data_IF_954976751907
#
_entry.id   IF_954976751907
#
_cell.length_a   1.000
_cell.length_b   1.000
_cell.length_c   1.000
_cell.angle_alpha   90.00
_cell.angle_beta   90.00
_cell.angle_gamma   90.00
#
_symmetry.space_group_name_H-M   'P 1'
#
loop_
_entity.id
_entity.type
_entity.pdbx_description
1 polymer ?
#
# COMPACT_ATOMS: atom_id res chain seq x y z
N UNK A 1 28.13 1.06 5.84
CA UNK A 1 27.62 1.48 7.43
C UNK A 1 25.82 1.30 7.77
N UNK A 2 25.87 1.46 6.20
CA UNK A 2 24.06 1.26 6.14
C UNK A 2 23.44 -0.02 5.91
N UNK A 3 23.87 -0.93 5.68
CA UNK A 3 23.28 -2.75 5.33
C UNK A 3 23.18 -3.26 7.24
N UNK A 4 24.44 -2.70 8.26
CA UNK A 4 24.25 -3.32 9.37
C UNK A 4 23.18 -2.87 10.16
N UNK A 5 22.20 -1.74 10.15
CA UNK A 5 21.18 -1.31 10.55
C UNK A 5 19.98 -2.02 10.06
N UNK A 6 19.78 -2.46 8.90
CA UNK A 6 18.65 -3.04 8.24
C UNK A 6 18.85 -4.42 8.78
N UNK A 7 19.89 -4.94 9.01
CA UNK A 7 19.84 -6.44 9.21
C UNK A 7 19.33 -6.66 10.87
N UNK A 8 19.90 -5.83 11.95
CA UNK A 8 19.86 -5.53 13.39
C UNK A 8 18.03 -5.38 13.25
N UNK A 9 17.49 -4.55 12.69
CA UNK A 9 15.58 -4.54 12.90
C UNK A 9 14.80 -5.80 12.31
N UNK A 10 15.95 -6.31 11.66
CA UNK A 10 15.17 -7.50 11.12
C UNK A 10 15.25 -8.94 12.20
N UNK A 11 16.54 -8.80 12.33
CA UNK A 11 16.98 -9.74 13.52
C UNK A 11 16.16 -9.75 15.05
N UNK A 12 16.06 -8.20 15.32
CA UNK A 12 15.11 -7.83 16.59
C UNK A 12 13.32 -8.15 16.11
N UNK A 13 12.76 -8.05 15.32
CA UNK A 13 11.56 -8.76 15.13
C UNK A 13 11.25 -9.97 15.02
N UNK A 14 12.18 -11.04 14.60
CA UNK A 14 12.77 -12.52 15.07
C UNK A 14 12.45 -12.92 16.21
N UNK A 15 13.01 -12.47 17.27
CA UNK A 15 13.01 -12.54 18.95
C UNK A 15 12.13 -12.94 19.81
N UNK A 16 10.88 -11.86 19.23
CA UNK A 16 9.70 -11.67 19.97
C UNK A 16 8.63 -12.91 19.91
N UNK A 17 8.26 -13.89 20.80
CA UNK A 17 7.28 -15.01 20.38
C UNK A 17 6.67 -14.72 18.88
N UNK A 18 6.87 -15.67 18.12
CA UNK A 18 6.38 -15.57 17.17
C UNK A 18 5.31 -16.16 16.10
N UNK A 19 4.15 -14.78 16.73
CA UNK A 19 2.90 -14.97 16.35
C UNK A 19 2.42 -13.63 15.22
N UNK A 20 2.39 -13.87 13.97
CA UNK A 20 1.86 -13.00 13.06
C UNK A 20 3.07 -11.98 12.35
N UNK A 21 4.28 -12.39 12.15
CA UNK A 21 5.48 -11.48 11.41
C UNK A 21 4.48 -12.08 9.68
N UNK A 22 4.72 -11.21 9.28
CA UNK A 22 4.71 -11.53 7.34
C UNK A 22 5.47 -11.05 6.83
N UNK A 23 5.73 -11.39 6.01
CA UNK A 23 6.67 -10.92 4.70
C UNK A 23 5.83 -11.10 3.29
N UNK A 24 5.47 -9.71 2.91
CA UNK A 24 5.31 -9.50 1.34
C UNK A 24 5.44 -9.37 0.34
N UNK A 25 5.76 -9.87 -0.82
CA UNK A 25 6.87 -9.64 -1.97
C UNK A 25 5.62 -9.24 -3.23
N UNK A 26 5.74 -7.85 -3.74
CA UNK A 26 5.18 -7.52 -5.15
C UNK A 26 5.92 -7.38 -6.38
N UNK A 27 5.49 -8.05 -7.31
CA UNK A 27 5.84 -7.35 -8.58
C UNK A 27 4.35 -6.41 -9.30
N UNK A 28 5.25 -5.58 -9.68
CA UNK A 28 3.56 -4.54 -10.36
C UNK A 28 4.38 -4.05 -11.76
N UNK A 29 3.25 -3.81 -12.76
CA UNK A 29 3.54 -3.36 -14.30
C UNK A 29 2.48 -2.60 -14.86
N UNK A 30 2.06 -1.43 -15.66
CA UNK A 30 1.12 -1.14 -16.22
C UNK A 30 0.96 -1.62 -18.06
N UNK A 31 -0.09 -1.25 -18.18
CA UNK A 31 -0.51 -1.44 -19.49
C UNK A 31 0.10 0.14 -20.24
N UNK A 32 1.26 0.01 -20.71
CA UNK A 32 1.88 1.31 -20.99
C UNK A 32 3.27 0.47 -22.04
N UNK A 33 3.47 1.30 -22.93
CA UNK A 33 4.88 0.61 -24.05
C UNK A 33 5.78 0.34 -22.74
N UNK A 34 6.19 1.05 -21.66
CA UNK A 34 7.05 1.07 -21.19
C UNK A 34 6.96 -0.13 -20.23
N UNK A 35 5.79 -0.12 -19.46
CA UNK A 35 5.22 -1.66 -18.43
C UNK A 35 5.20 -0.71 -17.17
N UNK A 36 6.23 0.33 -17.05
CA UNK A 36 6.26 0.78 -15.50
C UNK A 36 6.84 -0.01 -14.26
N UNK A 37 7.85 -0.79 -14.58
CA UNK A 37 7.75 -1.91 -13.29
C UNK A 37 8.28 -1.38 -12.37
N UNK A 38 7.31 -1.90 -11.16
CA UNK A 38 7.59 -1.64 -9.96
C UNK A 38 8.08 -2.81 -8.92
N UNK A 39 8.61 -2.69 -7.87
CA UNK A 39 8.48 -3.52 -6.59
C UNK A 39 8.39 -3.29 -5.21
N UNK A 40 8.01 -4.61 -4.69
CA UNK A 40 7.72 -3.70 -3.37
C UNK A 40 7.82 -4.93 -1.97
N UNK A 41 8.51 -4.55 -1.03
CA UNK A 41 8.57 -5.38 -0.06
C UNK A 41 8.52 -4.76 1.13
N UNK A 42 7.09 -5.65 1.89
CA UNK A 42 6.47 -5.15 2.70
C UNK A 42 6.54 -6.13 3.84
N UNK A 43 7.11 -5.57 5.04
CA UNK A 43 7.34 -6.50 6.45
C UNK A 43 6.75 -6.09 7.63
N UNK A 44 5.48 -7.04 8.29
CA UNK A 44 4.88 -6.37 9.08
C UNK A 44 4.31 -7.41 10.57
N UNK A 45 4.44 -6.66 11.34
CA UNK A 45 3.90 -7.29 12.25
C UNK A 45 2.81 -6.87 13.37
N UNK A 46 1.66 -8.04 13.46
CA UNK A 46 0.58 -7.57 14.67
C UNK A 46 1.10 -8.18 15.94
N UNK A 47 1.43 -7.28 17.11
CA UNK A 47 1.30 -7.68 18.52
C UNK A 47 -0.01 -8.18 18.98
N UNK A 48 -0.53 -9.10 19.94
CA UNK A 48 -1.20 -9.96 20.33
C UNK A 48 -2.18 -8.35 21.42
N UNK A 49 -2.10 -7.50 21.99
CA UNK A 49 -2.81 -6.68 22.34
C UNK A 49 -3.02 -5.70 21.26
N UNK A 50 -2.93 -6.30 19.89
CA UNK A 50 -3.94 -5.46 18.69
C UNK A 50 -2.74 -4.26 18.10
N UNK A 51 -1.73 -3.52 18.73
CA UNK A 51 -0.93 -2.92 18.51
C UNK A 51 -0.06 -3.52 16.62
N UNK A 52 0.42 -2.71 15.83
CA UNK A 52 1.21 -3.50 14.62
C UNK A 52 1.77 -2.21 14.58
N UNK A 53 3.03 -2.88 13.47
CA UNK A 53 3.78 -2.22 12.82
C UNK A 53 4.32 -2.26 11.61
N UNK A 54 4.32 -1.98 10.55
CA UNK A 54 5.30 -2.39 9.50
C UNK A 54 5.75 -1.37 8.69
N UNK A 55 6.96 -1.76 7.77
CA UNK A 55 8.37 -1.35 6.99
C UNK A 55 7.63 -1.92 5.78
N UNK A 56 7.83 -0.64 5.04
CA UNK A 56 8.01 -1.21 3.11
C UNK A 56 9.15 -0.49 2.47
N UNK A 57 9.37 -1.17 1.45
CA UNK A 57 10.26 -0.51 0.84
C UNK A 57 10.11 -0.93 -0.43
N UNK A 58 10.16 0.25 -1.71
CA UNK A 58 9.70 0.32 -2.84
C UNK A 58 10.46 0.40 -3.88
N UNK A 59 10.96 -0.31 -4.95
CA UNK A 59 11.87 0.16 -6.01
C UNK A 59 10.77 0.59 -7.25
N UNK A 60 11.59 1.20 -8.27
CA UNK A 60 10.74 0.75 -9.41
C UNK A 60 11.65 1.17 -10.61
N UNK A 61 11.78 0.54 -11.64
CA UNK A 61 12.70 1.10 -13.18
C UNK A 61 12.75 2.39 -13.46
N UNK A 62 14.03 3.04 -12.97
CA UNK A 62 14.39 4.10 -13.52
C UNK A 62 13.69 5.11 -14.82
N UNK A 63 13.12 6.00 -14.76
CA UNK A 63 12.86 7.16 -15.86
C UNK A 63 13.81 7.31 -16.98
N UNK A 64 15.48 7.06 -16.54
CA UNK A 64 16.04 7.38 -17.87
C UNK A 64 16.60 5.41 -18.11
N UNK A 65 15.86 4.48 -18.33
CA UNK A 65 15.95 2.84 -18.59
C UNK A 65 15.64 3.33 -20.28
N UNK A 66 16.31 2.79 -20.90
CA UNK A 66 16.05 3.20 -22.34
C UNK A 66 15.60 1.76 -22.48
N UNK A 67 15.81 1.02 -22.20
CA UNK A 67 14.99 -1.22 -21.83
C UNK A 67 13.43 -0.93 -21.49
N UNK A 68 12.55 -0.49 -22.50
CA UNK A 68 11.40 -0.45 -21.50
C UNK A 68 10.67 -2.00 -21.21
N UNK A 69 9.63 -2.21 -20.60
CA UNK A 69 9.45 -3.34 -20.43
C UNK A 69 10.15 -4.67 -20.03
N UNK A 70 11.23 -4.48 -18.99
CA UNK A 70 12.20 -5.24 -18.98
C UNK A 70 12.25 -5.19 -17.44
N UNK A 71 11.36 -6.17 -17.08
CA UNK A 71 11.61 -6.63 -15.23
C UNK A 71 12.95 -6.68 -14.65
N UNK A 72 12.73 -5.75 -13.13
CA UNK A 72 14.15 -5.79 -12.62
C UNK A 72 15.53 -4.93 -12.99
N UNK A 73 15.19 -4.44 -14.63
CA UNK A 73 16.15 -3.54 -15.08
C UNK A 73 16.27 -2.48 -14.21
N UNK A 74 17.72 -1.70 -14.21
CA UNK A 74 17.84 -0.37 -13.65
C UNK A 74 16.78 0.14 -12.91
N UNK A 75 17.25 -0.61 -11.85
CA UNK A 75 15.73 -0.21 -10.74
C UNK A 75 16.85 0.78 -9.76
N UNK A 76 15.79 1.60 -9.25
CA UNK A 76 16.36 3.11 -8.17
C UNK A 76 15.01 2.62 -6.80
N UNK A 77 15.38 3.58 -6.08
CA UNK A 77 14.17 3.61 -4.41
C UNK A 77 13.25 4.41 -4.99
N UNK A 78 12.06 3.57 -5.31
CA UNK A 78 11.10 4.51 -5.44
C UNK A 78 9.90 4.68 -3.27
N UNK A 79 10.96 5.21 -2.76
CA UNK A 79 10.21 5.31 -1.18
C UNK A 79 10.42 3.79 -0.45
N UNK A 80 10.18 4.72 1.19
CA UNK A 80 9.78 3.70 1.73
C UNK A 80 8.67 4.50 2.93
N UNK A 81 8.23 3.59 3.42
CA UNK A 81 6.93 3.52 4.45
C UNK A 81 7.26 3.23 5.78
N UNK A 82 6.61 3.41 6.81
CA UNK A 82 6.33 2.87 7.78
C UNK A 82 5.38 3.20 8.61
N UNK A 83 4.36 1.94 9.23
CA UNK A 83 3.23 2.25 9.41
C UNK A 83 2.97 2.01 10.79
N UNK A 84 2.13 2.58 12.08
CA UNK A 84 2.00 2.37 13.12
C UNK A 84 0.65 2.57 13.53
N UNK A 85 0.03 1.01 14.41
CA UNK A 85 -1.81 1.05 14.09
C UNK A 85 -2.09 0.17 15.37
N UNK A 86 -2.84 0.45 15.53
CA UNK A 86 -4.03 -0.07 16.63
C UNK A 86 -5.21 -0.84 16.38
N UNK A 87 -5.15 -2.14 16.48
CA UNK A 87 -6.28 -2.67 16.07
C UNK A 87 -7.71 -2.62 17.63
N UNK A 88 -8.64 -1.70 17.49
CA UNK A 88 -9.44 -2.03 18.95
C UNK A 88 -10.54 -3.20 18.18
N UNK A 89 -11.16 -4.00 18.89
CA UNK A 89 -12.23 -4.86 18.20
C UNK A 89 -13.53 -4.77 19.27
N UNK A 90 -14.68 -4.07 19.36
CA UNK A 90 -15.71 -4.04 19.60
C UNK A 90 -16.28 -5.18 20.25
N UNK A 91 -16.33 -6.24 19.11
CA UNK A 91 -16.98 -7.41 19.29
C UNK A 91 -16.24 -8.24 17.91
N UNK A 92 -16.91 -9.60 18.14
CA UNK A 92 -16.75 -10.61 16.78
C UNK A 92 -17.21 -9.81 15.36
N UNK A 93 -17.94 -9.06 15.43
CA UNK A 93 -17.92 -8.76 13.97
C UNK A 93 -17.30 -6.86 13.44
N UNK A 94 -17.18 -5.99 14.57
CA UNK A 94 -16.85 -4.65 14.46
C UNK A 94 -15.61 -4.51 14.81
N UNK A 95 -14.50 -3.98 14.15
CA UNK A 95 -13.51 -3.24 14.97
C UNK A 95 -13.09 -1.91 14.11
N UNK A 96 -11.93 -1.10 14.93
CA UNK A 96 -11.27 0.02 13.93
C UNK A 96 -10.03 -0.04 14.54
N UNK A 97 -9.65 0.63 13.76
CA UNK A 97 -7.97 0.62 13.60
C UNK A 97 -7.50 2.06 13.03
N UNK A 98 -6.99 3.11 14.38
CA UNK A 98 -6.40 3.80 14.13
C UNK A 98 -5.44 3.66 13.96
N UNK A 99 -4.61 4.47 12.59
CA UNK A 99 -3.33 4.53 12.67
C UNK A 99 -2.99 5.86 12.46
N UNK A 100 -1.31 5.68 11.53
CA UNK A 100 -0.20 6.50 10.94
C UNK A 100 0.80 6.17 10.30
N UNK A 101 0.81 6.51 8.87
CA UNK A 101 2.17 6.12 8.43
C UNK A 101 2.84 7.33 7.40
N UNK A 102 4.32 7.09 8.11
CA UNK A 102 4.86 8.42 7.32
C UNK A 102 5.79 7.67 5.95
N UNK A 103 5.55 7.78 4.59
CA UNK A 103 6.08 7.73 3.64
C UNK A 103 7.15 8.48 3.19
N UNK A 104 8.65 8.58 3.09
CA UNK A 104 9.80 9.02 2.69
C UNK A 104 10.42 8.64 1.75
N UNK A 105 10.18 9.34 0.42
CA UNK A 105 10.98 9.58 -1.37
C UNK A 105 11.98 10.50 -0.95
N UNK A 106 12.75 10.39 -2.02
CA UNK A 106 13.96 10.92 -2.33
C UNK A 106 13.93 12.70 -2.20
N UNK A 107 12.61 13.14 -2.50
CA UNK A 107 12.55 14.48 -2.53
C UNK A 107 11.23 14.98 -1.47
N UNK A 108 10.41 14.35 -0.65
CA UNK A 108 9.42 14.71 0.06
C UNK A 108 9.25 13.26 1.03
N UNK A 109 8.29 14.14 2.21
CA UNK A 109 7.64 12.84 3.10
C UNK A 109 6.42 13.32 3.29
N UNK A 110 5.34 12.22 3.56
CA UNK A 110 4.22 12.13 2.87
C UNK A 110 3.56 11.87 4.58
N UNK A 111 2.88 12.37 5.39
CA UNK A 111 2.32 12.29 6.86
C UNK A 111 0.71 11.53 6.78
N UNK A 112 0.46 10.77 6.49
CA UNK A 112 -0.59 10.17 6.70
C UNK A 112 -1.57 9.42 7.80
N UNK A 113 -2.12 10.11 8.99
CA UNK A 113 -3.39 9.84 9.84
C UNK A 113 -4.22 8.70 9.06
N UNK A 114 -4.59 8.12 9.59
CA UNK A 114 -5.57 6.82 8.99
C UNK A 114 -6.43 6.67 10.37
N UNK A 115 -8.22 6.58 9.73
CA UNK A 115 -8.96 5.56 10.83
C UNK A 115 -9.30 4.72 10.02
N UNK A 116 -9.41 3.03 10.17
CA UNK A 116 -10.39 2.55 9.34
C UNK A 116 -10.91 1.41 9.87
N UNK A 117 -12.37 1.48 9.52
CA UNK A 117 -13.56 0.54 10.03
C UNK A 117 -13.49 -0.77 9.56
N UNK A 118 -13.94 -1.97 10.19
CA UNK A 118 -13.88 -3.23 9.42
C UNK A 118 -15.61 -3.84 10.11
N UNK A 119 -15.99 -4.16 9.41
CA UNK A 119 -17.23 -5.24 9.44
C UNK A 119 -16.91 -6.68 8.81
N UNK A 120 -17.00 -7.97 10.00
CA UNK A 120 -17.06 -9.53 9.55
C UNK A 120 -18.68 -10.11 9.30
N UNK A 121 -19.05 -9.17 7.71
CA UNK A 121 -20.64 -9.45 7.67
C UNK A 121 -20.96 -11.01 8.00
N UNK A 122 -20.16 -12.03 7.44
CA UNK A 122 -19.91 -13.20 7.42
C UNK A 122 -19.04 -13.87 8.08
N UNK A 123 -18.77 -14.98 8.50
CA UNK A 123 -17.78 -15.63 8.13
C UNK A 123 -16.29 -15.88 7.22
N UNK A 124 -17.37 -15.71 5.83
CA UNK A 124 -16.53 -15.39 4.76
C UNK A 124 -16.45 -13.96 3.89
N UNK A 125 -17.48 -13.00 4.57
CA UNK A 125 -17.59 -11.71 3.92
C UNK A 125 -17.17 -10.87 5.25
N UNK A 126 -15.90 -9.87 4.56
CA UNK A 126 -15.94 -8.63 5.23
C UNK A 126 -15.85 -7.74 4.62
N UNK A 127 -16.44 -6.14 5.23
CA UNK A 127 -16.25 -4.78 4.30
C UNK A 127 -15.21 -4.15 5.31
N UNK A 128 -14.46 -3.39 4.51
CA UNK A 128 -14.05 -2.21 5.30
C UNK A 128 -13.91 -0.69 4.80
N UNK A 129 -13.67 0.84 5.53
CA UNK A 129 -13.48 1.84 5.24
C UNK A 129 -12.70 2.62 5.61
N UNK A 130 -11.94 2.61 5.24
CA UNK A 130 -10.37 3.62 5.53
C UNK A 130 -10.87 5.36 5.14
N UNK A 131 -10.50 6.04 6.07
CA UNK A 131 -10.14 7.67 5.82
C UNK A 131 -8.88 7.81 6.06
N UNK A 132 -8.25 7.96 5.03
CA UNK A 132 -6.47 8.91 5.55
C UNK A 132 -6.02 9.86 4.71
N UNK A 133 -6.42 10.89 5.36
CA UNK A 133 -5.97 12.42 5.25
C UNK A 133 -4.50 12.34 5.11
N UNK A 134 -3.87 13.42 4.18
CA UNK A 134 -2.41 13.22 3.90
C UNK A 134 -1.87 14.43 3.60
N UNK A 135 -0.85 14.73 3.95
CA UNK A 135 0.09 16.20 4.38
C UNK A 135 1.49 15.88 3.79
N UNK A 136 1.30 16.01 2.44
CA UNK A 136 3.02 15.97 1.80
C UNK A 136 3.64 17.04 2.03
N UNK A 137 5.06 17.07 2.55
CA UNK A 137 5.87 17.90 2.37
C UNK A 137 7.32 17.63 1.95
N UNK A 138 7.40 18.53 0.38
CA UNK A 138 8.57 18.60 -0.12
C UNK A 138 10.25 19.17 0.64
N UNK A 139 11.32 18.73 0.05
CA UNK A 139 12.39 18.85 0.85
C UNK A 139 12.49 20.62 0.74
N UNK A 140 12.19 21.15 -0.22
CA UNK A 140 12.67 22.19 -0.64
C UNK A 140 11.60 23.43 0.00
N UNK A 141 10.28 23.00 0.48
CA UNK A 141 9.30 23.15 1.41
C UNK A 141 9.49 23.47 2.86
N UNK A 142 10.14 22.79 3.68
CA UNK A 142 10.63 22.91 5.05
C UNK A 142 10.36 24.24 5.20
N UNK A 143 9.84 24.75 6.53
CA UNK A 143 9.50 25.67 7.03
C UNK A 143 9.08 26.99 6.74
N UNK A 144 8.46 26.85 4.94
CA UNK A 144 7.71 27.92 4.22
C UNK A 144 6.07 27.29 4.49
N UNK A 145 5.89 28.61 4.49
CA UNK A 145 3.81 28.92 4.69
C UNK A 145 3.63 28.00 3.33
N UNK A 146 2.35 27.97 3.69
CA UNK A 146 1.18 27.74 2.36
C UNK A 146 2.21 26.49 0.66
N UNK A 147 3.26 25.85 1.28
CA UNK A 147 3.47 24.41 0.35
C UNK A 147 3.39 23.53 0.22
N UNK A 148 2.43 22.89 1.35
CA UNK A 148 2.08 21.86 1.60
C UNK A 148 1.05 21.11 0.74
N UNK A 149 1.10 20.04 -0.19
CA UNK A 149 0.06 19.17 -0.54
C UNK A 149 -0.40 17.89 0.44
N UNK A 150 -2.07 18.51 0.37
CA UNK A 150 -2.48 18.52 1.34
C UNK A 150 -3.66 17.04 0.33
N UNK A 151 -4.67 16.08 1.20
CA UNK A 151 -6.20 15.85 0.50
C UNK A 151 -6.39 14.80 1.53
N UNK A 152 -6.72 13.75 1.22
CA UNK A 152 -7.45 12.35 2.03
C UNK A 152 -7.63 11.59 0.59
N UNK A 153 -7.92 10.44 0.97
CA UNK A 153 -7.92 9.20 0.40
C UNK A 153 -8.93 8.15 1.26
N UNK A 154 -10.16 8.19 0.80
CA UNK A 154 -11.22 6.87 0.94
C UNK A 154 -10.98 5.77 0.22
N UNK A 155 -10.84 4.67 1.09
CA UNK A 155 -10.65 3.49 0.46
C UNK A 155 -11.96 2.48 1.40
N UNK A 156 -12.71 1.91 0.12
CA UNK A 156 -13.01 0.94 0.66
C UNK A 156 -12.63 -0.43 0.27
N UNK A 157 -13.07 -1.92 0.79
CA UNK A 157 -12.59 -2.84 0.71
C UNK A 157 -13.87 -3.68 0.74
N UNK A 158 -13.84 -4.66 0.29
CA UNK A 158 -14.95 -5.67 -0.01
C UNK A 158 -14.31 -7.57 0.04
N UNK A 159 -13.98 -8.08 1.06
CA UNK A 159 -13.22 -9.72 0.82
C UNK A 159 -13.81 -10.47 1.08
N UNK A 160 -14.19 -11.16 0.42
CA UNK A 160 -14.98 -12.64 0.07
C UNK A 160 -14.31 -14.02 0.11
N UNK A 161 -14.28 -14.98 1.38
CA UNK A 161 -13.60 -16.36 1.11
C UNK A 161 -14.02 -17.25 0.77
N UNK A 162 -13.47 -17.83 -0.39
CA UNK A 162 -14.87 -19.00 -0.61
C UNK A 162 -13.88 -20.81 -0.97
N UNK A 163 -14.35 -21.69 -1.18
CA UNK A 163 -13.98 -22.99 -1.42
C UNK A 163 -12.60 -22.68 -0.12
N UNK A 164 -12.96 -22.86 0.87
CA UNK A 164 -11.95 -22.41 2.13
C UNK A 164 -10.32 -22.08 1.53
N UNK A 165 -10.38 -21.83 0.60
CA UNK A 165 -8.85 -21.11 0.37
C UNK A 165 -8.30 -20.12 -0.55
N UNK A 166 -9.62 -19.61 -1.06
CA UNK A 166 -9.89 -18.79 -1.58
C UNK A 166 -9.63 -17.67 -1.14
N UNK A 167 -9.33 -15.96 -1.58
CA UNK A 167 -10.26 -15.05 -1.37
C UNK A 167 -10.23 -14.16 -2.43
N UNK A 168 -11.12 -13.95 -2.93
CA UNK A 168 -11.63 -12.53 -3.79
C UNK A 168 -11.68 -11.12 -3.25
N UNK A 169 -10.79 -10.37 -3.48
CA UNK A 169 -11.08 -8.73 -2.77
C UNK A 169 -11.25 -7.70 -3.97
N UNK A 170 -12.12 -6.71 -3.91
CA UNK A 170 -12.26 -6.08 -4.37
C UNK A 170 -11.99 -4.46 -3.66
N UNK A 171 -11.45 -3.63 -4.08
CA UNK A 171 -11.31 -2.10 -3.30
C UNK A 171 -11.07 -0.98 -4.19
N UNK A 172 -11.88 -0.21 -3.93
CA UNK A 172 -12.37 1.21 -4.55
C UNK A 172 -11.50 2.48 -3.89
N UNK A 173 -10.84 2.78 -4.27
CA UNK A 173 -10.01 4.26 -3.76
C UNK A 173 -10.35 5.27 -4.28
N UNK A 174 -10.99 6.45 -3.55
CA UNK A 174 -10.82 7.63 -3.78
C UNK A 174 -10.26 8.81 -3.40
N UNK A 175 -9.17 9.24 -4.39
CA UNK A 175 -8.36 10.39 -3.84
C UNK A 175 -8.44 11.39 -3.97
N UNK A 176 -8.36 12.58 -3.24
CA UNK A 176 -8.62 13.98 -3.37
C UNK A 176 -7.51 14.97 -3.37
N UNK A 177 -7.37 15.73 -3.92
CA UNK A 177 -6.33 17.04 -3.51
C UNK A 177 -7.14 18.00 -2.97
N UNK A 178 -6.56 18.73 -1.92
CA UNK A 178 -7.14 20.24 -1.59
C UNK A 178 -6.43 21.21 -0.93
N UNK A 179 -5.22 21.07 -1.66
CA UNK A 179 -4.08 21.97 -1.69
C UNK A 179 -4.48 23.19 -2.76
N UNK A 180 -5.31 23.07 -3.60
CA UNK A 180 -5.64 23.96 -4.57
C UNK A 180 -4.90 24.04 -5.83
N UNK A 181 -3.84 23.17 -5.79
CA UNK A 181 -2.79 22.97 -6.34
C UNK A 181 -2.66 21.59 -7.20
N UNK A 182 -3.20 20.55 -6.79
CA UNK A 182 -3.12 19.31 -7.05
C UNK A 182 -4.05 18.89 -8.18
N UNK A 183 -3.42 18.79 -9.23
CA UNK A 183 -4.18 17.42 -10.36
C UNK A 183 -3.91 16.05 -10.17
N UNK A 184 -4.36 15.22 -10.10
CA UNK A 184 -4.42 14.12 -9.93
C UNK A 184 -4.67 13.32 -11.13
N UNK A 185 -5.92 13.34 -12.36
CA UNK A 185 -6.49 12.34 -13.19
C UNK A 185 -7.37 13.71 -13.80
N UNK A 186 -7.18 13.38 -15.48
CA UNK A 186 -7.78 14.28 -16.00
C UNK A 186 -7.94 15.76 -15.73
N UNK A 187 -7.13 16.77 -15.48
CA UNK A 187 -6.86 18.16 -14.95
C UNK A 187 -8.38 18.04 -13.65
N UNK A 188 -8.26 17.22 -12.74
CA UNK A 188 -8.86 16.80 -12.00
C UNK A 188 -8.77 17.12 -10.39
N UNK A 189 -8.74 17.23 -9.49
CA UNK A 189 -8.24 17.03 -8.44
C UNK A 189 -8.38 15.89 -7.86
N UNK A 190 -9.27 14.68 -8.18
CA UNK A 190 -9.34 13.68 -7.67
C UNK A 190 -8.75 12.59 -8.41
N UNK A 191 -8.67 11.04 -8.09
CA UNK A 191 -8.66 10.40 -9.04
C UNK A 191 -9.04 9.19 -8.46
N UNK A 192 -9.96 8.18 -8.99
CA UNK A 192 -10.52 6.97 -8.80
C UNK A 192 -10.02 6.11 -9.02
N UNK A 193 -9.59 4.53 -8.12
CA UNK A 193 -8.94 3.56 -8.62
C UNK A 193 -9.74 2.07 -8.31
N UNK A 194 -9.49 1.46 -8.75
CA UNK A 194 -10.31 -0.09 -8.74
C UNK A 194 -9.24 -1.20 -8.67
N UNK A 195 -9.64 -2.08 -7.88
CA UNK A 195 -8.56 -3.26 -7.20
C UNK A 195 -9.60 -4.23 -7.25
N UNK A 196 -9.05 -5.32 -7.98
CA UNK A 196 -9.98 -6.91 -7.65
C UNK A 196 -8.23 -7.82 -7.81
N UNK A 197 -7.91 -8.33 -6.74
CA UNK A 197 -7.63 -9.12 -6.03
C UNK A 197 -7.99 -10.77 -5.40
N UNK A 198 -7.29 -12.15 -6.62
CA UNK A 198 -7.49 -13.26 -6.04
C UNK A 198 -5.86 -13.88 -5.52
N UNK A 199 -6.50 -13.72 -4.09
CA UNK A 199 -5.47 -14.85 -3.26
C UNK A 199 -5.75 -16.27 -2.93
N UNK A 200 -4.54 -17.01 -2.85
CA UNK A 200 -4.94 -18.73 -2.51
C UNK A 200 -3.89 -18.65 -1.47
N UNK A 201 -4.51 -19.51 -0.35
CA UNK A 201 -3.70 -20.03 0.88
C UNK A 201 -3.61 -21.40 0.33
N UNK A 202 -1.89 -21.72 -0.14
CA UNK A 202 -1.43 -22.86 -0.30
C UNK A 202 -1.10 -23.62 0.33
N UNK A 203 -0.47 -22.92 1.87
CA UNK A 203 -0.67 -23.57 3.21
C UNK A 203 -0.75 -22.92 4.05
N UNK A 204 -0.44 -23.11 5.03
CA UNK A 204 -0.37 -22.22 6.60
C UNK A 204 0.43 -21.17 6.76
N UNK A 205 1.46 -20.85 5.72
CA UNK A 205 2.30 -19.62 5.65
C UNK A 205 2.34 -19.24 4.27
N UNK A 206 2.08 -19.82 3.37
CA UNK A 206 2.14 -19.28 1.82
C UNK A 206 1.14 -18.95 1.52
N UNK A 207 0.96 -18.06 1.05
CA UNK A 207 -0.19 -17.40 0.12
C UNK A 207 0.05 -15.99 -1.29
N UNK A 208 0.32 -16.88 -2.06
CA UNK A 208 0.56 -16.03 -3.27
C UNK A 208 -0.66 -15.55 -3.86
N UNK A 209 -0.78 -14.22 -4.85
CA UNK A 209 -1.68 -13.67 -5.17
C UNK A 209 -1.38 -13.30 -6.79
N UNK A 210 -2.96 -12.52 -7.16
CA UNK A 210 -2.55 -11.64 -8.41
C UNK A 210 -4.03 -10.76 -8.07
N UNK A 211 -3.82 -9.52 -8.71
CA UNK A 211 -4.18 -8.42 -8.63
C UNK A 211 -4.41 -7.93 -10.28
N UNK A 212 -5.44 -6.95 -10.22
CA UNK A 212 -6.16 -6.47 -11.49
C UNK A 212 -6.59 -5.15 -11.04
N UNK A 213 -5.68 -3.96 -11.30
CA UNK A 213 -6.48 -2.44 -11.27
C UNK A 213 -6.60 -1.64 -12.71
N UNK A 214 -7.21 -0.80 -12.18
CA UNK A 214 -8.11 0.08 -13.14
C UNK A 214 -7.49 1.60 -12.47
N UNK A 215 -6.69 2.14 -13.62
CA UNK A 215 -5.42 2.74 -12.62
C UNK A 215 -5.71 4.60 -13.57
N UNK A 216 -5.41 6.00 -13.11
CA UNK A 216 -5.44 7.03 -14.23
C UNK A 216 -4.10 6.53 -14.83
N UNK A 217 -4.07 6.96 -15.76
CA UNK A 217 -2.79 6.81 -16.99
C UNK A 217 -2.26 8.28 -17.26
N UNK A 218 -3.30 9.61 -16.92
CA UNK A 218 -2.65 10.78 -17.13
C UNK A 218 -3.48 11.56 -15.96
N UNK A 219 -2.62 12.53 -15.86
CA UNK A 219 -3.16 13.84 -14.68
C UNK A 219 -3.89 14.84 -15.72
N UNK A 220 -3.48 14.76 -17.27
CA UNK A 220 -4.56 15.74 -17.97
C UNK A 220 -5.68 15.52 -19.13
N UNK A 221 -5.70 14.12 -18.98
CA UNK A 221 -6.03 13.46 -19.85
C UNK A 221 -7.43 12.35 -18.88
N UNK A 222 -8.54 11.89 -19.30
CA UNK A 222 -8.83 10.65 -19.31
C UNK A 222 -8.89 9.45 -19.18
N UNK A 223 -7.53 8.99 -19.85
CA UNK A 223 -7.00 7.97 -20.28
C UNK A 223 -7.18 7.40 -18.89
N UNK A 224 -7.45 6.11 -18.94
CA UNK A 224 -7.27 4.94 -18.19
C UNK A 224 -6.60 3.60 -18.54
N UNK A 225 -5.54 3.06 -17.40
CA UNK A 225 -4.23 2.40 -17.20
C UNK A 225 -4.96 0.94 -16.38
N UNK A 226 -4.13 -0.33 -17.18
CA UNK A 226 -4.52 -1.31 -16.34
C UNK A 226 -3.30 -1.95 -15.86
N UNK A 227 -3.49 -2.05 -14.47
CA UNK A 227 -1.81 -2.33 -13.35
C UNK A 227 -2.40 -3.83 -13.20
N UNK A 228 -1.50 -4.19 -13.21
CA UNK A 228 -1.00 -6.15 -13.10
C UNK A 228 -0.38 -5.95 -11.91
N UNK A 229 -0.32 -6.77 -10.94
CA UNK A 229 0.38 -6.72 -10.00
C UNK A 229 0.33 -8.91 -9.67
N UNK A 230 1.41 -9.46 -9.06
CA UNK A 230 1.46 -10.65 -8.69
C UNK A 230 2.51 -10.97 -7.30
N UNK A 231 2.09 -11.11 -6.52
CA UNK A 231 2.45 -11.31 -5.66
C UNK A 231 2.80 -12.95 -4.12
N UNK A 232 3.53 -12.36 -3.19
CA UNK A 232 3.23 -13.40 -2.31
C UNK A 232 3.60 -13.55 -1.31
N UNK A 233 2.79 -13.74 -0.09
CA UNK A 233 2.77 -13.53 1.70
C UNK A 233 3.25 -14.58 1.52
N UNK A 234 4.37 -14.09 3.15
CA UNK A 234 4.85 -15.74 4.34
C UNK A 234 4.15 -14.99 5.20
N UNK A 235 3.48 -16.20 6.20
CA UNK A 235 3.58 -15.78 7.23
C UNK A 235 4.40 -16.35 8.32
N UNK A 236 5.31 -16.07 9.44
CA UNK A 236 5.62 -17.64 10.56
C UNK A 236 4.68 -18.36 11.54
#
# INVERSE_FOLDING_TARGET
MKIKLLTLAVASLVSVNALAVSIDYRHEMQDTAQAGHKDRLLISHRFANGFGLSSEVKWAQSSADKTPNKPFNEQVSNGTEVVASYVYKFNSVFSIEPGFSLESGSSNNNYRPYLRGRANVTDDLSVALRYRPYFKRNSGNIGKDNTMDKGYTLTGNIDYSFLKDYTIGYELEYKKGTSGKTILADNDDYDITHNVKLSYKWDKNWKPYVEVGNVSGSETTDERQTRYRVGVQYSF
#
